data_IF_076754459760
#
_entry.id   IF_076754459760
#
_cell.length_a   1.000
_cell.length_b   1.000
_cell.length_c   1.000
_cell.angle_alpha   90.00
_cell.angle_beta   90.00
_cell.angle_gamma   90.00
#
_symmetry.space_group_name_H-M   'P 1'
#
loop_
_entity.id
_entity.type
_entity.pdbx_description
1 polymer ?
#
# COMPACT_ATOMS: atom_id res chain seq x y z
N UNK A 1 -17.09 20.18 -18.85
CA UNK A 1 -16.81 21.54 -17.94
C UNK A 1 -18.22 21.21 -16.67
N UNK A 2 -19.21 20.79 -16.99
CA UNK A 2 -20.41 20.74 -15.53
C UNK A 2 -19.82 19.63 -14.92
N UNK A 3 -19.47 18.23 -15.22
CA UNK A 3 -19.65 17.13 -14.37
C UNK A 3 -18.54 16.88 -13.61
N UNK A 4 -17.47 17.61 -13.95
CA UNK A 4 -16.19 17.61 -12.90
C UNK A 4 -15.89 18.61 -12.11
N UNK A 5 -16.83 19.61 -11.85
CA UNK A 5 -17.30 19.71 -10.22
C UNK A 5 -17.80 19.72 -9.16
N UNK A 6 -18.92 18.63 -9.85
CA UNK A 6 -20.01 18.10 -9.23
C UNK A 6 -19.13 16.89 -8.64
N UNK A 7 -18.29 16.30 -9.38
CA UNK A 7 -17.58 15.29 -9.01
C UNK A 7 -16.79 15.67 -7.86
N UNK A 8 -15.64 16.78 -8.07
CA UNK A 8 -14.79 17.66 -7.30
C UNK A 8 -15.93 17.37 -6.03
N UNK A 9 -16.81 18.31 -5.74
CA UNK A 9 -17.81 18.21 -4.48
C UNK A 9 -18.11 16.84 -4.08
N UNK A 10 -18.73 15.89 -4.57
CA UNK A 10 -18.89 14.43 -4.07
C UNK A 10 -17.76 14.34 -3.34
N UNK A 11 -16.53 14.60 -3.72
CA UNK A 11 -15.27 14.03 -3.18
C UNK A 11 -15.08 14.40 -2.39
N UNK A 12 -14.93 15.98 -2.17
CA UNK A 12 -14.93 16.76 -1.12
C UNK A 12 -15.79 16.38 0.36
N UNK A 13 -16.83 16.30 -0.04
CA UNK A 13 -17.92 15.54 1.23
C UNK A 13 -17.76 14.10 1.58
N UNK A 14 -16.97 13.50 1.02
CA UNK A 14 -16.63 12.34 1.39
C UNK A 14 -15.44 11.92 2.14
N UNK A 15 -14.36 13.06 1.24
CA UNK A 15 -12.86 13.24 2.07
C UNK A 15 -13.66 13.90 3.52
N UNK A 16 -14.12 14.80 4.20
CA UNK A 16 -14.91 14.90 4.91
C UNK A 16 -15.51 14.16 5.63
N UNK A 17 -15.99 12.98 5.55
CA UNK A 17 -16.89 12.21 6.10
C UNK A 17 -16.37 11.45 6.76
N UNK A 18 -15.05 10.89 5.64
CA UNK A 18 -14.29 9.80 6.17
C UNK A 18 -12.99 10.18 7.19
N UNK A 19 -12.66 11.92 7.32
CA UNK A 19 -11.70 12.74 8.37
C UNK A 19 -12.52 12.49 9.21
N UNK A 20 -13.95 12.97 9.79
CA UNK A 20 -14.62 12.96 10.94
C UNK A 20 -14.80 11.33 11.50
N UNK A 21 -14.87 10.39 10.69
CA UNK A 21 -15.39 9.15 11.42
C UNK A 21 -13.92 8.54 11.49
N UNK A 22 -13.29 9.01 10.73
CA UNK A 22 -11.84 8.74 11.37
C UNK A 22 -11.39 9.19 12.87
N UNK A 23 -11.92 10.24 13.31
CA UNK A 23 -11.25 11.08 14.25
C UNK A 23 -12.35 10.00 15.45
N UNK A 24 -13.81 10.13 14.98
CA UNK A 24 -14.44 9.16 16.05
C UNK A 24 -13.68 8.01 16.66
N UNK A 25 -12.88 7.16 15.53
CA UNK A 25 -12.74 5.74 15.85
C UNK A 25 -11.42 6.30 16.48
N UNK A 26 -10.65 7.11 16.39
CA UNK A 26 -9.74 7.11 17.03
C UNK A 26 -9.64 7.92 18.47
N UNK A 27 -10.53 8.25 18.75
CA UNK A 27 -11.00 8.91 20.54
C UNK A 27 -11.96 7.23 20.86
N UNK A 28 -12.13 6.57 20.53
CA UNK A 28 -13.05 5.65 20.96
C UNK A 28 -11.74 4.67 20.91
N UNK A 29 -10.71 3.94 20.32
CA UNK A 29 -9.62 3.58 20.42
C UNK A 29 -8.90 3.95 21.72
N UNK A 30 -7.99 5.44 21.94
CA UNK A 30 -8.04 5.81 23.02
C UNK A 30 -8.50 5.74 24.55
N UNK A 31 -9.98 6.13 24.53
CA UNK A 31 -10.48 5.84 25.66
C UNK A 31 -10.56 4.35 25.89
N UNK A 32 -10.97 3.32 24.89
CA UNK A 32 -10.44 1.89 25.58
C UNK A 32 -9.64 1.50 25.72
N UNK A 33 -8.62 1.75 25.31
CA UNK A 33 -7.08 1.05 25.28
C UNK A 33 -6.28 2.09 26.51
N UNK A 34 -6.39 3.40 26.67
CA UNK A 34 -5.50 4.32 27.27
C UNK A 34 -6.43 4.75 28.82
N UNK A 35 -7.80 4.56 28.73
CA UNK A 35 -8.70 4.97 29.93
C UNK A 35 -9.47 3.61 30.27
N UNK A 36 -9.27 3.08 30.15
CA UNK A 36 -10.05 1.21 30.15
C UNK A 36 -11.83 1.66 30.08
N UNK A 37 -11.84 2.40 29.03
CA UNK A 37 -13.48 2.10 28.97
C UNK A 37 -13.92 1.10 27.94
N UNK A 38 -14.65 0.56 28.47
CA UNK A 38 -15.65 -0.44 28.20
C UNK A 38 -16.67 0.18 26.82
N UNK A 39 -16.24 -0.13 25.79
CA UNK A 39 -17.29 0.04 24.45
C UNK A 39 -17.77 -1.05 24.38
N UNK A 40 -19.28 -1.43 24.17
CA UNK A 40 -19.98 -2.59 23.39
C UNK A 40 -20.08 -2.00 21.75
N UNK A 41 -20.43 -1.19 21.69
CA UNK A 41 -20.36 -0.39 20.10
C UNK A 41 -18.57 -0.77 19.51
N UNK A 42 -17.61 -0.41 19.85
CA UNK A 42 -15.89 -0.05 19.34
C UNK A 42 -15.69 -1.50 19.53
N UNK A 43 -15.31 -2.23 20.74
CA UNK A 43 -14.52 -3.41 21.08
C UNK A 43 -14.44 -4.42 20.12
N UNK A 44 -15.78 -4.94 19.38
CA UNK A 44 -15.69 -6.14 18.20
C UNK A 44 -14.90 -5.61 17.38
N UNK A 45 -14.78 -4.72 17.30
CA UNK A 45 -13.73 -4.07 15.94
C UNK A 45 -12.29 -4.31 16.15
N UNK A 46 -11.86 -3.83 17.82
CA UNK A 46 -10.71 -3.80 17.77
C UNK A 46 -10.46 -5.66 18.17
N UNK A 47 -11.42 -6.49 18.55
CA UNK A 47 -10.57 -7.66 18.42
C UNK A 47 -10.35 -8.12 19.55
N UNK A 48 -10.01 -7.19 20.91
CA UNK A 48 -9.19 -7.65 21.86
C UNK A 48 -10.18 -7.39 22.72
N UNK A 49 -9.71 -7.59 24.01
CA UNK A 49 -10.41 -7.29 25.31
C UNK A 49 -9.26 -6.12 25.62
N UNK A 50 -9.67 -5.13 26.98
CA UNK A 50 -8.85 -4.44 26.87
C UNK A 50 -6.84 -4.70 27.63
N UNK A 51 -7.27 -5.99 28.20
CA UNK A 51 -5.84 -5.93 29.00
C UNK A 51 -5.22 -6.66 27.39
N UNK A 52 -5.62 -7.61 26.71
CA UNK A 52 -5.20 -8.44 25.25
C UNK A 52 -4.47 -7.16 24.89
N UNK A 53 -5.91 -6.11 24.31
CA UNK A 53 -4.85 -4.77 23.43
C UNK A 53 -3.81 -3.98 24.11
N UNK A 54 -4.31 -3.52 25.55
CA UNK A 54 -3.04 -3.20 25.56
C UNK A 54 -1.20 -3.93 26.15
N UNK A 55 -1.90 -5.39 26.07
CA UNK A 55 -0.15 -6.14 26.39
C UNK A 55 0.20 -6.07 24.75
N UNK A 56 -0.68 -6.13 23.87
CA UNK A 56 -0.11 -6.33 22.26
C UNK A 56 0.14 -4.92 22.13
N UNK A 57 0.26 -3.54 22.32
CA UNK A 57 1.11 -2.51 22.29
C UNK A 57 2.06 -2.52 23.08
N UNK A 58 2.25 -3.13 23.92
CA UNK A 58 3.61 -3.15 25.04
C UNK A 58 4.50 -4.26 24.53
N UNK A 59 4.15 -5.57 23.76
CA UNK A 59 5.17 -5.96 23.09
C UNK A 59 5.43 -5.12 21.51
N UNK A 60 5.21 -3.62 21.52
CA UNK A 60 5.46 -3.40 20.81
C UNK A 60 6.42 -1.89 21.19
N UNK A 61 6.99 -1.91 22.46
CA UNK A 61 7.83 -1.07 23.36
C UNK A 61 8.45 -1.32 23.42
N UNK A 62 9.98 -0.39 23.45
CA UNK A 62 11.22 -0.63 23.73
C UNK A 62 11.64 0.17 25.06
N UNK A 63 12.75 0.55 25.22
CA UNK A 63 13.39 0.96 26.51
C UNK A 63 13.04 2.48 26.43
N UNK A 64 12.45 3.44 25.42
CA UNK A 64 12.25 4.56 25.28
C UNK A 64 11.04 4.77 25.33
N UNK A 65 10.10 4.26 24.72
CA UNK A 65 8.70 4.69 25.16
C UNK A 65 7.73 3.35 25.96
N UNK A 66 6.92 3.97 26.27
CA UNK A 66 5.98 3.66 27.14
C UNK A 66 4.55 4.35 27.45
N UNK A 67 3.95 3.90 28.35
CA UNK A 67 2.23 4.34 28.47
C UNK A 67 2.56 5.93 28.80
N UNK A 68 3.43 6.27 29.68
CA UNK A 68 3.43 7.80 30.53
C UNK A 68 3.89 8.45 29.34
N UNK A 69 4.15 8.37 28.11
CA UNK A 69 5.16 9.26 27.28
C UNK A 69 3.91 9.22 25.73
N UNK A 70 2.75 8.57 25.82
CA UNK A 70 2.08 8.52 24.79
C UNK A 70 1.47 9.86 24.37
N UNK A 71 1.66 10.47 22.98
CA UNK A 71 1.23 11.75 22.56
C UNK A 71 2.34 12.48 22.65
N UNK A 72 3.53 11.91 23.35
CA UNK A 72 4.86 12.66 23.33
C UNK A 72 5.93 12.05 22.60
N UNK A 73 5.99 10.83 22.43
CA UNK A 73 7.16 10.26 22.21
C UNK A 73 6.38 8.96 20.64
N UNK A 74 5.05 8.56 21.29
CA UNK A 74 4.84 8.10 20.29
C UNK A 74 3.04 7.84 20.50
N UNK A 75 2.45 7.62 19.49
CA UNK A 75 1.19 7.47 19.65
C UNK A 75 0.16 5.66 18.45
N UNK A 76 -0.89 5.81 18.77
CA UNK A 76 -1.44 4.43 17.67
C UNK A 76 -1.26 4.85 15.98
N UNK A 77 -0.84 4.11 15.45
CA UNK A 77 -0.42 4.08 13.81
C UNK A 77 -1.33 2.61 13.66
N UNK A 78 -1.12 2.66 12.39
CA UNK A 78 -1.83 1.15 11.45
C UNK A 78 -0.41 1.41 11.21
N UNK A 79 -0.74 -0.62 10.39
CA UNK A 79 0.39 -1.03 9.56
C UNK A 79 -0.41 -0.91 8.38
N UNK A 80 -1.20 -0.83 7.98
CA UNK A 80 -2.02 -0.58 6.45
C UNK A 80 -2.49 0.35 6.93
N UNK A 81 -2.44 2.15 5.81
CA UNK A 81 -2.90 3.23 6.26
C UNK A 81 -4.59 3.19 6.45
N UNK A 82 -5.03 3.90 7.45
CA UNK A 82 -6.50 4.14 7.02
C UNK A 82 -7.31 4.99 5.70
N UNK A 83 -6.13 5.20 5.42
CA UNK A 83 -6.78 5.70 4.07
C UNK A 83 -7.35 4.72 2.78
N UNK A 84 -6.62 3.50 3.19
CA UNK A 84 -7.06 2.64 1.97
C UNK A 84 -7.98 1.36 2.56
N UNK A 85 -9.02 1.77 3.92
CA UNK A 85 -10.02 1.39 4.02
C UNK A 85 -11.35 2.17 3.90
N UNK A 86 -12.38 1.70 3.23
CA UNK A 86 -14.24 2.31 2.86
C UNK A 86 -14.27 1.80 4.20
N UNK A 87 -15.32 3.31 4.81
CA UNK A 87 -15.87 3.18 6.14
C UNK A 87 -17.14 2.78 5.70
N UNK A 88 -17.77 2.65 5.00
CA UNK A 88 -19.09 2.72 4.62
C UNK A 88 -19.71 0.98 4.53
N UNK A 89 -17.72 0.14 4.55
CA UNK A 89 -18.07 -1.39 4.56
C UNK A 89 -17.64 -1.80 6.08
N UNK A 90 -18.47 -2.79 7.07
CA UNK A 90 -18.07 -3.20 7.94
C UNK A 90 -16.95 -4.38 8.06
N UNK A 91 -17.01 -5.07 6.91
CA UNK A 91 -15.21 -5.43 7.34
C UNK A 91 -14.46 -5.05 7.12
N UNK A 92 -14.38 -4.33 6.39
CA UNK A 92 -13.35 -3.56 6.07
C UNK A 92 -13.24 -2.41 7.37
N UNK A 93 -14.11 -2.01 7.83
CA UNK A 93 -14.06 -1.38 9.31
C UNK A 93 -13.25 -2.24 10.15
N UNK A 94 -14.11 -3.37 10.41
CA UNK A 94 -13.11 -4.81 11.17
C UNK A 94 -12.16 -5.01 11.41
N UNK A 95 -11.24 -5.21 9.87
CA UNK A 95 -10.04 -5.08 9.42
C UNK A 95 -9.33 -3.83 9.79
N UNK A 96 -9.40 -3.03 9.54
CA UNK A 96 -8.92 -1.50 9.89
C UNK A 96 -8.64 -1.42 11.35
N UNK A 97 -9.56 -1.86 12.28
CA UNK A 97 -9.18 -0.88 13.49
C UNK A 97 -9.11 -2.34 14.38
N UNK A 98 -8.96 -3.85 13.64
CA UNK A 98 -8.55 -5.01 14.27
C UNK A 98 -7.19 -4.72 14.99
N UNK A 99 -6.57 -5.01 16.07
CA UNK A 99 -5.59 -5.12 17.08
C UNK A 99 -4.19 -5.22 15.81
N UNK A 100 -4.42 -6.25 14.85
CA UNK A 100 -3.43 -6.75 14.28
C UNK A 100 -3.12 -5.69 13.01
N UNK A 101 -3.86 -4.97 12.81
CA UNK A 101 -3.37 -3.83 11.95
C UNK A 101 -3.16 -2.31 12.96
N UNK A 102 -3.63 -2.38 13.93
CA UNK A 102 -3.01 -1.48 15.34
C UNK A 102 -1.14 -1.37 15.56
N UNK A 103 -0.31 -0.57 15.65
CA UNK A 103 0.97 -0.72 15.69
C UNK A 103 1.34 0.49 16.90
N UNK A 104 2.53 0.88 17.37
CA UNK A 104 2.85 1.75 17.88
C UNK A 104 3.28 2.39 16.58
N UNK A 105 3.42 4.34 16.97
CA UNK A 105 4.04 4.71 15.68
C UNK A 105 5.07 5.81 17.04
N UNK A 106 6.00 5.74 16.25
CA UNK A 106 6.63 7.16 17.04
C UNK A 106 6.44 8.48 16.22
N UNK A 107 6.61 9.44 16.96
CA UNK A 107 6.77 10.79 16.50
C UNK A 107 7.67 11.51 16.44
N UNK A 108 8.33 11.33 14.93
CA UNK A 108 9.60 11.46 14.81
C UNK A 108 9.65 12.96 13.95
N UNK A 109 10.11 14.07 14.02
CA UNK A 109 10.19 15.59 13.31
C UNK A 109 10.75 14.95 12.23
N UNK A 110 9.56 15.99 11.28
CA UNK A 110 9.96 15.68 9.39
C UNK A 110 9.78 14.50 8.63
N UNK A 111 9.45 13.31 9.32
CA UNK A 111 9.31 11.93 8.45
C UNK A 111 7.38 12.11 7.79
N UNK A 112 8.08 12.82 6.65
CA UNK A 112 6.54 12.52 5.80
C UNK A 112 6.24 11.36 5.32
N UNK A 113 4.52 11.14 5.53
CA UNK A 113 4.10 9.60 4.83
C UNK A 113 4.33 9.61 3.91
N UNK A 114 5.40 8.63 3.18
CA UNK A 114 5.46 8.14 2.19
C UNK A 114 4.36 6.38 1.80
N UNK A 115 2.88 6.99 1.28
CA UNK A 115 1.94 5.80 1.49
C UNK A 115 2.42 4.46 0.71
N UNK A 116 3.15 4.59 -0.25
CA UNK A 116 3.65 3.54 -0.99
C UNK A 116 4.63 2.88 -0.60
N UNK A 117 5.92 3.07 0.31
CA UNK A 117 6.69 2.46 1.21
C UNK A 117 6.17 1.75 2.41
N UNK A 118 4.88 1.89 2.92
CA UNK A 118 4.61 1.78 3.79
C UNK A 118 3.41 -0.06 3.17
N UNK A 119 2.78 -0.01 1.87
CA UNK A 119 2.65 -1.14 1.64
C UNK A 119 3.32 -2.20 1.76
N UNK A 120 4.56 -2.55 1.36
CA UNK A 120 5.70 -3.69 0.93
C UNK A 120 5.85 -4.08 1.92
N UNK A 121 5.88 -3.10 3.41
CA UNK A 121 6.33 -3.52 4.60
C UNK A 121 5.26 -3.94 5.12
N UNK A 122 3.85 -3.26 5.23
CA UNK A 122 2.72 -3.94 5.32
C UNK A 122 2.47 -5.60 5.13
N UNK A 123 2.57 -5.64 4.16
CA UNK A 123 2.77 -7.18 3.34
C UNK A 123 3.80 -8.07 3.92
N UNK A 124 4.77 -7.78 3.75
CA UNK A 124 5.83 -8.34 4.62
C UNK A 124 5.20 -9.25 5.89
N UNK A 125 5.23 -7.75 6.87
CA UNK A 125 4.81 -8.08 8.09
C UNK A 125 3.50 -8.69 8.29
N UNK A 126 2.35 -8.67 7.56
CA UNK A 126 1.36 -9.71 7.56
C UNK A 126 1.70 -11.46 7.56
N UNK A 127 2.73 -11.18 5.88
CA UNK A 127 3.16 -12.60 5.08
C UNK A 127 3.99 -13.51 6.58
N UNK A 128 4.63 -12.91 6.88
CA UNK A 128 5.63 -13.48 8.30
C UNK A 128 4.49 -13.69 9.24
N UNK A 129 3.71 -12.75 9.79
CA UNK A 129 2.43 -13.62 10.84
C UNK A 129 1.64 -14.79 10.61
N UNK A 130 1.38 -14.30 9.35
CA UNK A 130 -0.36 -15.39 8.36
C UNK A 130 1.40 -16.85 8.32
N UNK A 131 2.13 -16.38 7.94
CA UNK A 131 2.90 -18.11 7.46
C UNK A 131 3.65 -18.53 9.40
N UNK A 132 3.83 -18.06 10.04
CA UNK A 132 3.91 -18.46 10.99
C UNK A 132 2.99 -18.69 12.32
N UNK A 133 1.35 -17.97 12.23
CA UNK A 133 1.07 -18.15 13.23
C UNK A 133 -0.78 -19.13 12.49
N UNK A 134 -1.20 -19.27 11.37
CA UNK A 134 -2.22 -19.67 10.20
C UNK A 134 -3.25 -18.45 10.84
N UNK A 135 -2.97 -17.24 11.43
CA UNK A 135 -3.86 -16.61 12.04
C UNK A 135 -5.01 -15.55 10.73
N UNK A 136 -6.18 -16.39 10.23
CA UNK A 136 -7.18 -15.88 9.27
C UNK A 136 -7.01 -14.58 9.25
N UNK A 137 -6.97 -13.61 9.81
CA UNK A 137 -7.26 -11.85 9.59
C UNK A 137 -5.56 -11.64 9.34
N UNK A 138 -4.66 -12.21 9.51
CA UNK A 138 -3.39 -11.70 8.51
C UNK A 138 -3.42 -12.22 6.89
N UNK A 139 -4.58 -13.06 6.71
CA UNK A 139 -4.71 -13.57 5.82
C UNK A 139 -5.38 -12.47 4.36
N UNK A 140 -6.81 -12.23 5.38
CA UNK A 140 -7.95 -11.11 5.30
C UNK A 140 -6.87 -9.90 4.89
N UNK A 141 -6.03 -9.40 5.61
CA UNK A 141 -5.02 -8.45 5.16
C UNK A 141 -4.18 -8.26 4.26
N UNK A 142 -3.77 -9.87 4.04
CA UNK A 142 -2.98 -10.00 2.57
C UNK A 142 -3.91 -9.79 1.44
N UNK A 143 -4.58 -10.14 1.32
CA UNK A 143 -6.17 -10.30 0.19
C UNK A 143 -6.26 -8.71 0.10
N UNK A 144 -6.56 -7.65 1.41
CA UNK A 144 -6.82 -6.41 1.17
C UNK A 144 -5.62 -5.63 0.59
N UNK A 145 -4.39 -6.35 0.83
CA UNK A 145 -3.56 -5.65 0.17
C UNK A 145 -3.16 -5.48 -1.24
N UNK A 146 -3.61 -7.10 -1.81
CA UNK A 146 -3.48 -7.22 -3.19
C UNK A 146 -4.52 -6.63 -4.07
N UNK A 147 -5.53 -6.15 -3.46
CA UNK A 147 -6.64 -5.77 -4.01
C UNK A 147 -6.57 -4.10 -4.19
N UNK A 148 -5.68 -3.20 -3.40
CA UNK A 148 -5.02 -2.38 -3.62
C UNK A 148 -4.12 -2.30 -4.49
N UNK A 149 -3.17 -3.29 -4.90
CA UNK A 149 -2.14 -3.14 -5.80
C UNK A 149 -2.96 -2.99 -6.74
N UNK A 150 -4.33 -4.10 -7.48
CA UNK A 150 -4.82 -4.36 -8.36
C UNK A 150 -5.64 -2.67 -8.97
N UNK A 151 -6.04 -1.89 -7.67
CA UNK A 151 -6.71 -0.48 -8.05
C UNK A 151 -5.89 0.50 -8.63
N UNK A 152 -4.54 0.32 -8.18
CA UNK A 152 -3.79 1.23 -8.21
C UNK A 152 -3.03 1.08 -10.04
N UNK A 153 -2.60 -0.21 -10.22
CA UNK A 153 -2.54 -0.60 -11.51
C UNK A 153 -3.34 -0.56 -11.91
N UNK A 154 -4.16 -0.27 -12.95
CA UNK A 154 -5.53 -0.46 -13.72
C UNK A 154 -4.81 -0.41 -15.56
N UNK A 155 -3.82 0.53 -15.57
CA UNK A 155 -2.95 0.21 -16.68
C UNK A 155 -2.69 -0.58 -17.61
N UNK A 156 -2.62 -1.27 -16.86
CA UNK A 156 -1.12 -2.38 -16.82
C UNK A 156 -1.82 -3.81 -18.59
N UNK A 157 -3.03 -3.56 -18.61
CA UNK A 157 -3.55 -4.07 -19.81
C UNK A 157 -3.26 -3.78 -21.01
N UNK A 158 -2.88 -2.51 -21.30
CA UNK A 158 -2.68 -1.61 -22.66
C UNK A 158 -0.89 -2.03 -22.53
N UNK A 159 -0.25 -2.01 -21.95
CA UNK A 159 1.27 -1.92 -21.58
C UNK A 159 1.38 -3.49 -21.72
N UNK A 160 0.47 -4.39 -21.36
CA UNK A 160 0.90 -5.89 -21.69
C UNK A 160 0.48 -6.23 -23.17
N UNK A 161 -0.70 -5.56 -23.39
CA UNK A 161 -0.69 -5.62 -25.26
C UNK A 161 0.47 -5.40 -25.40
N UNK A 162 1.17 -3.66 -25.79
CA UNK A 162 1.94 -3.29 -25.96
C UNK A 162 2.94 -4.60 -26.37
N UNK A 163 3.44 -5.15 -25.05
CA UNK A 163 4.20 -6.18 -25.19
C UNK A 163 4.22 -7.39 -25.51
N UNK A 164 3.16 -7.79 -25.48
CA UNK A 164 2.48 -9.11 -26.18
C UNK A 164 2.36 -8.90 -27.94
N UNK A 165 2.16 -7.92 -28.15
CA UNK A 165 1.97 -7.50 -29.69
C UNK A 165 3.56 -7.34 -30.10
N UNK A 166 4.30 -6.69 -29.66
CA UNK A 166 5.59 -6.29 -30.27
C UNK A 166 6.61 -7.17 -29.41
N UNK A 167 6.55 -8.28 -29.15
CA UNK A 167 7.42 -9.38 -28.30
C UNK A 167 8.35 -9.71 -28.91
N UNK A 168 8.34 -10.06 -30.03
CA UNK A 168 9.24 -10.67 -30.86
C UNK A 168 10.40 -8.86 -31.68
N UNK A 169 10.09 -7.77 -31.58
CA UNK A 169 10.43 -6.42 -32.25
C UNK A 169 11.71 -7.00 -30.90
N UNK A 170 10.29 -6.81 -29.44
CA UNK A 170 11.68 -6.49 -27.93
C UNK A 170 12.78 -7.09 -27.79
N UNK A 171 12.32 -8.63 -27.99
CA UNK A 171 13.52 -9.21 -28.12
C UNK A 171 14.92 -9.40 -28.81
N UNK A 172 14.42 -8.75 -30.11
CA UNK A 172 15.37 -8.38 -31.18
C UNK A 172 16.17 -7.53 -30.43
N UNK A 173 15.42 -6.65 -30.06
CA UNK A 173 15.86 -4.97 -29.88
C UNK A 173 17.01 -4.82 -28.59
N UNK A 174 16.67 -5.67 -27.54
CA UNK A 174 17.58 -6.22 -26.29
C UNK A 174 19.19 -6.14 -26.58
N UNK A 175 19.36 -6.95 -27.86
CA UNK A 175 20.72 -7.13 -27.94
C UNK A 175 21.52 -5.87 -28.89
N UNK A 176 21.06 -4.66 -29.21
CA UNK A 176 21.10 -3.63 -30.09
C UNK A 176 21.82 -2.67 -29.48
N UNK A 177 23.27 -2.31 -30.11
CA UNK A 177 23.77 -1.37 -29.54
C UNK A 177 23.08 0.13 -29.97
N UNK A 178 24.14 1.58 -29.08
CA UNK A 178 23.58 2.55 -29.71
C UNK A 178 23.62 2.95 -31.48
N UNK A 179 24.47 2.47 -32.20
CA UNK A 179 24.36 2.34 -33.37
C UNK A 179 23.35 1.72 -34.06
N UNK A 180 22.55 0.84 -33.44
CA UNK A 180 21.76 -0.05 -34.49
C UNK A 180 20.29 0.39 -33.58
N UNK A 181 20.47 1.35 -32.57
CA UNK A 181 19.23 1.84 -31.82
C UNK A 181 18.98 3.52 -32.87
N UNK A 182 20.22 4.16 -33.48
CA UNK A 182 20.39 5.62 -34.38
C UNK A 182 19.55 4.73 -35.57
N UNK A 183 20.31 3.84 -36.09
CA UNK A 183 19.15 3.12 -37.84
C UNK A 183 18.02 3.12 -37.48
N UNK A 184 17.37 2.44 -35.92
CA UNK A 184 15.74 2.24 -36.05
C UNK A 184 15.33 3.60 -35.80
N UNK A 185 15.86 5.03 -34.91
CA UNK A 185 15.48 5.95 -34.76
C UNK A 185 15.21 6.84 -36.45
N UNK A 186 16.13 6.25 -37.09
CA UNK A 186 16.27 7.17 -38.48
C UNK A 186 15.45 6.58 -39.36
N UNK A 187 14.33 6.12 -38.57
CA UNK A 187 13.20 5.11 -39.42
C UNK A 187 13.26 3.95 -40.13
N UNK A 188 14.80 3.06 -40.70
CA UNK A 188 14.75 2.08 -40.47
C UNK A 188 14.27 0.85 -40.51
N UNK A 189 13.71 -0.23 -40.82
CA UNK A 189 12.85 -1.37 -40.78
C UNK A 189 14.08 -2.29 -39.51
N UNK A 190 13.41 -3.29 -39.02
CA UNK A 190 14.28 -4.58 -37.95
C UNK A 190 15.36 -4.96 -39.23
N UNK A 191 14.63 -5.21 -40.24
CA UNK A 191 15.20 -6.33 -41.07
C UNK A 191 15.93 -5.33 -42.32
N UNK A 192 16.34 -4.02 -42.38
CA UNK A 192 17.49 -3.21 -42.76
C UNK A 192 18.39 -2.84 -41.94
N UNK A 193 18.52 -3.09 -40.47
CA UNK A 193 19.30 -3.13 -39.44
C UNK A 193 19.70 -4.39 -39.13
N UNK A 194 18.80 -5.41 -39.40
CA UNK A 194 19.76 -6.77 -39.26
C UNK A 194 20.48 -7.31 -40.58
N UNK A 195 20.68 -6.30 -41.78
CA UNK A 195 21.38 -6.58 -43.02
C UNK A 195 22.66 -5.99 -42.75
N UNK A 196 22.47 -4.63 -42.07
CA UNK A 196 23.56 -3.95 -41.64
C UNK A 196 24.33 -4.44 -40.82
N UNK A 197 23.62 -5.19 -39.37
CA UNK A 197 24.95 -5.76 -38.48
C UNK A 197 25.27 -7.15 -39.37
N UNK A 198 24.71 -7.74 -39.64
CA UNK A 198 25.31 -8.58 -40.65
C UNK A 198 26.48 -8.44 -41.74
N UNK A 199 26.49 -7.15 -42.68
CA UNK A 199 27.20 -6.69 -43.62
C UNK A 199 28.73 -6.11 -42.75
N UNK A 200 28.29 -5.82 -41.77
CA UNK A 200 29.13 -5.25 -40.49
C UNK A 200 30.23 -6.02 -40.51
N UNK A 201 29.78 -7.23 -39.75
CA UNK A 201 29.97 -8.96 -39.11
C UNK A 201 31.21 -9.39 -40.26
N UNK A 202 30.67 -9.52 -41.58
CA UNK A 202 31.62 -9.65 -42.73
C UNK A 202 32.59 -9.25 -43.27
N UNK A 203 32.76 -7.86 -42.80
CA UNK A 203 33.80 -6.47 -43.42
C UNK A 203 34.37 -6.95 -41.86
N UNK A 204 34.67 -7.45 -40.81
CA UNK A 204 35.14 -7.51 -39.82
C UNK A 204 36.03 -8.78 -39.85
N UNK A 205 35.85 -9.64 -40.57
CA UNK A 205 36.34 -10.70 -40.83
C UNK A 205 37.22 -10.82 -41.91
#
# INVERSE_FOLDING_TARGET
>A
MKNSKRDGEQKMISDIFKFREKRKWQIALRRYVLERNRSVSYAPYFGLDIEKIRKWFEYQFDNNIGWDNFGKLWQFGHVIPVAYFDFSNENDLKLCWNFINLRVELLQPGKSRGNLVDLLSARNYFKVLYEQTQYAICKMMLDKIERIEMQEFPETRNQINFITENRQYLDLVENYSAFEFELLNLGKSIEDVQNEIALIKNMSK
#
